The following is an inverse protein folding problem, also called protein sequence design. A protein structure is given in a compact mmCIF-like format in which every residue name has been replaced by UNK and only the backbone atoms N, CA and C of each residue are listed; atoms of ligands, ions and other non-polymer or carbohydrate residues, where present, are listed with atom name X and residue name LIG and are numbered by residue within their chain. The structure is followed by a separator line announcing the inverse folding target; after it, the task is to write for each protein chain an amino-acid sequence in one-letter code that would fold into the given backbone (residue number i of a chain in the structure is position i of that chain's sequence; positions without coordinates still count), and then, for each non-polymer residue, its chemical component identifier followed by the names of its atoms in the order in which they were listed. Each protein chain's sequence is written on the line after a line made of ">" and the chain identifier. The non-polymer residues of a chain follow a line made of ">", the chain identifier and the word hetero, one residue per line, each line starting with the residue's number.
data_IF_604509257756
#
_entry.id   IF_604509257756
#
_cell.length_a   1.000
_cell.length_b   1.000
_cell.length_c   1.000
_cell.angle_alpha   90.00
_cell.angle_beta   90.00
_cell.angle_gamma   90.00
#
_symmetry.space_group_name_H-M   'P 1'
#
loop_
_entity.id
_entity.type
_entity.pdbx_description
1 polymer ?
#
# COMPACT_ATOMS: atom_id res chain seq x y z
N UNK A 1 -112.18 13.83 32.09
CA UNK A 1 -110.74 13.84 32.07
C UNK A 1 -110.37 12.70 31.08
N UNK A 2 -109.94 12.56 29.89
CA UNK A 2 -110.44 11.81 29.03
C UNK A 2 -109.04 10.61 28.99
N UNK A 3 -109.75 9.70 28.69
CA UNK A 3 -108.76 7.95 28.67
C UNK A 3 -107.50 8.33 27.51
N UNK A 4 -108.53 8.70 26.67
CA UNK A 4 -106.80 9.25 25.33
C UNK A 4 -105.82 10.09 25.53
N UNK A 5 -106.29 11.01 26.54
CA UNK A 5 -104.71 11.55 26.62
C UNK A 5 -103.38 10.93 27.51
N UNK A 6 -104.17 9.88 28.32
CA UNK A 6 -102.86 9.50 29.11
C UNK A 6 -102.04 8.45 28.65
N UNK A 7 -103.20 7.59 27.20
CA UNK A 7 -102.65 6.90 26.56
C UNK A 7 -101.13 7.36 25.11
N UNK A 8 -101.57 8.81 24.98
CA UNK A 8 -100.89 9.49 24.42
C UNK A 8 -99.38 10.11 24.95
N UNK A 9 -99.71 10.49 25.82
CA UNK A 9 -98.21 10.56 27.12
C UNK A 9 -97.69 9.55 27.15
N UNK A 10 -97.85 8.36 27.69
CA UNK A 10 -97.52 7.18 27.55
C UNK A 10 -96.36 6.81 26.19
N UNK A 11 -97.20 6.74 24.88
CA UNK A 11 -96.83 6.55 23.91
C UNK A 11 -95.18 7.47 23.80
N UNK A 12 -95.78 8.77 23.87
CA UNK A 12 -94.69 9.49 23.55
C UNK A 12 -93.41 9.55 24.66
N UNK A 13 -93.74 9.12 25.80
CA UNK A 13 -92.37 8.99 27.05
C UNK A 13 -91.58 7.25 26.50
N UNK A 14 -92.21 6.82 25.85
CA UNK A 14 -91.86 5.43 25.64
C UNK A 14 -90.74 5.63 24.25
N UNK A 15 -91.40 6.47 23.19
CA UNK A 15 -90.74 7.00 22.41
C UNK A 15 -89.80 7.86 22.73
N UNK A 16 -89.57 8.51 23.81
CA UNK A 16 -88.35 9.38 24.33
C UNK A 16 -87.42 8.36 24.81
N UNK A 17 -88.00 7.66 25.75
CA UNK A 17 -86.46 6.40 26.18
C UNK A 17 -86.27 5.57 25.60
N UNK A 18 -86.90 5.40 24.14
CA UNK A 18 -86.24 4.96 22.68
C UNK A 18 -84.87 5.22 22.02
N UNK A 19 -85.58 6.91 22.05
CA UNK A 19 -84.68 7.72 21.42
C UNK A 19 -83.14 8.09 22.29
N UNK A 20 -83.44 7.93 23.21
CA UNK A 20 -82.49 8.33 24.67
C UNK A 20 -81.82 7.26 24.56
N UNK A 21 -82.25 5.81 24.90
CA UNK A 21 -81.55 4.48 24.65
C UNK A 21 -80.55 4.42 23.39
N UNK A 22 -81.01 4.94 22.24
CA UNK A 22 -80.15 4.72 20.97
C UNK A 22 -79.52 5.53 21.03
N UNK A 23 -79.69 7.11 21.62
CA UNK A 23 -78.32 8.03 21.56
C UNK A 23 -77.35 7.49 22.50
N UNK A 24 -77.49 7.02 23.77
CA UNK A 24 -76.78 6.56 24.71
C UNK A 24 -75.60 5.45 23.82
N UNK A 25 -76.52 4.36 23.33
CA UNK A 25 -75.87 3.52 22.63
C UNK A 25 -74.50 3.78 21.43
N UNK A 26 -75.41 5.02 20.52
CA UNK A 26 -73.99 5.60 19.95
C UNK A 26 -73.01 5.99 20.11
N UNK A 27 -73.27 7.16 21.30
CA UNK A 27 -72.24 7.66 21.89
C UNK A 27 -71.36 6.46 22.51
N UNK A 28 -71.57 5.35 23.08
CA UNK A 28 -70.89 4.25 23.61
C UNK A 28 -70.50 3.96 22.75
N UNK A 29 -70.40 3.37 21.14
CA UNK A 29 -69.93 2.97 20.39
C UNK A 29 -68.89 4.01 19.61
N UNK A 30 -69.31 5.02 19.73
CA UNK A 30 -68.03 6.25 19.53
C UNK A 30 -67.17 6.27 20.13
N UNK A 31 -67.03 6.54 21.82
CA UNK A 31 -66.01 6.30 22.56
C UNK A 31 -65.25 5.00 22.60
N UNK A 32 -66.02 3.54 22.11
CA UNK A 32 -65.19 2.63 22.67
C UNK A 32 -63.98 2.83 20.74
N UNK A 33 -64.97 3.18 19.46
CA UNK A 33 -63.39 3.37 18.47
C UNK A 33 -62.80 4.37 18.48
N UNK A 34 -63.17 5.27 19.25
CA UNK A 34 -62.02 6.37 19.56
C UNK A 34 -61.11 5.71 20.04
N UNK A 35 -61.19 4.90 21.85
CA UNK A 35 -60.59 4.49 22.39
C UNK A 35 -59.50 3.22 21.56
N UNK A 36 -60.22 2.59 20.82
CA UNK A 36 -59.76 1.67 19.98
C UNK A 36 -58.68 2.20 19.10
N UNK A 37 -58.60 3.64 18.31
CA UNK A 37 -57.35 3.80 17.53
C UNK A 37 -56.77 4.79 18.43
N UNK A 38 -57.00 5.46 19.57
CA UNK A 38 -56.00 5.81 20.43
C UNK A 38 -54.76 5.03 21.02
N UNK A 39 -55.14 3.62 20.85
CA UNK A 39 -54.99 2.24 21.75
C UNK A 39 -53.41 1.80 20.16
N UNK A 40 -54.27 1.80 19.35
CA UNK A 40 -53.66 1.53 17.94
C UNK A 40 -52.36 2.79 17.70
N UNK A 41 -52.47 3.68 17.87
CA UNK A 41 -51.83 5.15 18.09
C UNK A 41 -50.84 4.76 18.34
N UNK A 42 -51.00 4.62 20.04
CA UNK A 42 -49.77 4.44 20.75
C UNK A 42 -48.86 3.31 20.57
N UNK A 43 -49.61 2.22 19.92
CA UNK A 43 -48.65 1.13 19.90
C UNK A 43 -47.71 0.91 18.83
N UNK A 44 -48.21 2.32 17.41
CA UNK A 44 -47.20 2.42 16.67
C UNK A 44 -46.46 3.42 17.01
N UNK A 45 -46.35 4.27 18.00
CA UNK A 45 -45.44 4.97 18.62
C UNK A 45 -44.65 4.56 19.22
N UNK A 46 -44.96 3.07 20.00
CA UNK A 46 -43.96 2.58 21.13
C UNK A 46 -43.17 1.49 20.26
N UNK A 47 -43.57 1.33 19.02
CA UNK A 47 -42.82 0.29 18.00
C UNK A 47 -41.75 1.12 17.42
N UNK A 48 -42.21 2.85 17.32
CA UNK A 48 -40.95 3.07 16.54
C UNK A 48 -39.85 3.66 17.17
N UNK A 49 -40.24 3.68 18.50
CA UNK A 49 -39.37 4.17 19.72
C UNK A 49 -38.54 3.06 19.93
N UNK A 50 -38.72 1.99 19.78
CA UNK A 50 -38.01 1.19 20.57
C UNK A 50 -36.89 0.63 18.67
N UNK A 51 -37.39 0.72 17.65
CA UNK A 51 -36.93 1.07 16.21
C UNK A 51 -35.54 1.51 16.21
N UNK A 52 -35.60 3.26 16.64
CA UNK A 52 -34.69 4.00 16.56
C UNK A 52 -33.84 3.76 18.08
N UNK A 53 -34.05 3.41 19.19
CA UNK A 53 -33.63 3.41 19.64
C UNK A 53 -32.27 1.73 19.63
N UNK A 54 -32.97 0.61 18.79
CA UNK A 54 -31.97 -0.12 18.21
C UNK A 54 -31.23 0.32 17.10
N UNK A 55 -31.96 1.14 16.38
CA UNK A 55 -30.78 2.04 15.16
C UNK A 55 -29.75 2.49 15.87
N UNK A 56 -30.09 3.41 17.23
CA UNK A 56 -28.78 4.01 17.72
C UNK A 56 -27.96 3.31 18.25
N UNK A 57 -28.12 1.98 18.82
CA UNK A 57 -27.01 0.77 19.16
C UNK A 57 -26.48 0.29 18.35
N UNK A 58 -26.80 -0.04 17.40
CA UNK A 58 -26.38 -0.33 16.36
C UNK A 58 -25.12 0.47 15.91
N UNK A 59 -25.59 1.94 15.81
CA UNK A 59 -24.84 2.47 14.94
C UNK A 59 -23.77 2.83 16.06
N UNK A 60 -24.02 2.97 17.76
CA UNK A 60 -22.67 2.86 18.30
C UNK A 60 -21.84 1.60 18.36
N UNK A 61 -22.27 0.39 18.35
CA UNK A 61 -21.34 -1.06 18.36
C UNK A 61 -20.36 -0.28 17.15
N UNK A 62 -20.86 -0.14 15.94
CA UNK A 62 -20.19 0.13 14.65
C UNK A 62 -19.29 0.86 14.44
N UNK A 63 -19.69 2.16 15.44
CA UNK A 63 -18.59 3.29 15.75
C UNK A 63 -17.05 2.76 16.73
N UNK A 64 -18.01 2.29 17.63
CA UNK A 64 -16.82 1.44 18.74
C UNK A 64 -15.78 0.77 18.38
N UNK A 65 -16.30 -0.17 17.51
CA UNK A 65 -15.60 -1.18 15.93
C UNK A 65 -14.40 -1.12 15.43
N UNK A 66 -15.49 0.51 14.78
CA UNK A 66 -13.97 1.20 13.86
C UNK A 66 -13.11 1.70 14.53
N UNK A 67 -13.41 2.32 15.78
CA UNK A 67 -12.33 2.81 16.14
C UNK A 67 -11.56 1.99 16.99
N UNK A 68 -11.73 0.87 17.57
CA UNK A 68 -11.08 -0.69 18.00
C UNK A 68 -10.06 -0.41 16.59
N UNK A 69 -10.72 -0.93 15.67
CA UNK A 69 -9.79 -1.64 14.52
C UNK A 69 -9.08 -0.39 14.31
N UNK A 70 -9.46 0.73 13.61
CA UNK A 70 -8.01 1.84 13.64
C UNK A 70 -7.02 1.95 14.63
N UNK A 71 -7.42 2.17 16.20
CA UNK A 71 -5.88 1.87 16.88
C UNK A 71 -5.61 0.30 16.58
N UNK A 72 -5.90 -0.99 16.45
CA UNK A 72 -5.34 -1.87 16.14
C UNK A 72 -4.30 -1.63 15.03
N UNK A 73 -4.91 -1.51 13.65
CA UNK A 73 -4.17 -1.25 12.63
C UNK A 73 -3.22 -0.03 13.41
N UNK A 74 -3.54 1.17 13.20
CA UNK A 74 -2.25 1.95 14.09
C UNK A 74 -0.95 1.30 14.45
N UNK A 75 -1.41 0.73 15.55
CA UNK A 75 0.04 0.00 16.44
C UNK A 75 0.66 -1.46 15.91
N UNK A 76 -0.17 -1.98 14.66
CA UNK A 76 0.46 -2.47 14.09
C UNK A 76 1.51 -1.95 12.79
N UNK A 77 0.94 -0.84 12.61
CA UNK A 77 2.23 0.20 11.64
C UNK A 77 3.05 0.27 12.60
N UNK A 78 3.10 0.80 13.47
CA UNK A 78 4.30 1.25 14.51
C UNK A 78 5.12 0.30 14.53
N UNK A 79 4.52 -1.24 14.93
CA UNK A 79 5.58 -2.50 15.27
C UNK A 79 5.94 -2.69 13.95
N UNK A 80 5.46 -2.70 12.83
CA UNK A 80 5.98 -2.87 11.76
C UNK A 80 7.01 -2.21 11.19
N UNK A 81 7.34 -0.28 11.37
CA UNK A 81 8.18 0.67 11.68
C UNK A 81 9.07 0.25 12.41
N UNK A 82 9.10 -0.69 13.36
CA UNK A 82 10.04 -0.34 14.38
C UNK A 82 10.98 -2.05 13.91
N UNK A 83 10.40 -3.08 13.51
CA UNK A 83 10.51 -4.42 13.03
C UNK A 83 11.50 -4.10 11.73
N UNK A 84 11.00 -3.15 11.09
CA UNK A 84 11.61 -2.56 9.36
C UNK A 84 13.15 -1.87 9.88
N UNK A 85 13.32 -1.09 11.07
CA UNK A 85 13.86 -0.99 11.53
C UNK A 85 15.28 -1.90 12.02
N UNK A 86 14.93 -2.87 13.16
CA UNK A 86 15.42 -3.60 13.65
C UNK A 86 16.17 -4.98 12.39
N UNK A 87 15.38 -5.38 11.18
CA UNK A 87 16.26 -6.41 10.31
C UNK A 87 17.57 -5.75 9.40
N UNK A 88 17.76 -4.05 9.70
CA UNK A 88 18.82 -3.92 9.96
C UNK A 88 20.41 -3.54 10.98
N UNK A 89 20.39 -4.51 11.22
CA UNK A 89 21.23 -5.42 12.08
C UNK A 89 22.68 -4.39 12.28
N UNK A 90 22.41 -3.24 12.96
CA UNK A 90 23.08 -1.90 13.51
C UNK A 90 22.88 -1.94 15.20
N UNK A 91 23.43 -2.31 15.84
CA UNK A 91 23.88 -2.27 17.23
C UNK A 91 22.92 -1.26 17.26
N UNK A 92 22.03 -1.11 18.22
CA UNK A 92 21.80 0.71 18.84
C UNK A 92 22.86 1.41 19.52
N UNK A 93 23.15 2.30 18.42
CA UNK A 93 24.58 3.24 18.68
C UNK A 93 24.14 4.01 19.79
N UNK A 94 22.95 4.51 20.19
CA UNK A 94 22.28 5.36 21.35
C UNK A 94 21.79 4.50 21.95
N UNK A 95 21.52 4.98 23.53
CA UNK A 95 21.09 4.34 24.76
C UNK A 95 19.75 4.17 24.21
N UNK A 96 19.12 5.66 23.95
CA UNK A 96 17.34 5.81 24.11
C UNK A 96 17.42 6.68 23.55
N UNK A 97 15.92 6.48 22.73
CA UNK A 97 15.35 7.56 21.76
C UNK A 97 16.03 8.86 21.89
N UNK A 98 15.80 9.57 23.01
CA UNK A 98 15.90 11.03 23.14
C UNK A 98 17.46 10.85 22.80
N UNK A 99 18.22 10.79 23.11
CA UNK A 99 19.89 10.63 22.91
C UNK A 99 20.41 10.73 21.63
N UNK A 100 19.32 10.03 20.56
CA UNK A 100 19.12 9.72 18.89
C UNK A 100 18.69 11.43 18.66
N UNK A 101 17.89 11.79 19.19
CA UNK A 101 16.88 12.81 18.42
C UNK A 101 18.04 14.10 19.09
N UNK A 102 18.79 13.98 20.18
CA UNK A 102 19.54 15.12 20.43
C UNK A 102 20.86 15.43 19.80
N UNK A 103 21.45 14.07 19.24
CA UNK A 103 22.81 14.07 18.73
C UNK A 103 22.08 14.19 16.85
N UNK A 104 21.05 14.15 16.62
CA UNK A 104 20.52 14.39 15.03
C UNK A 104 19.90 15.70 14.91
N UNK A 105 19.44 16.48 16.01
CA UNK A 105 19.28 17.99 16.23
C UNK A 105 20.78 18.79 15.99
N UNK A 106 21.89 18.14 16.90
CA UNK A 106 23.01 18.88 17.03
C UNK A 106 23.63 18.83 15.53
N UNK A 107 23.69 17.93 14.80
CA UNK A 107 24.24 17.60 13.62
C UNK A 107 23.35 18.14 12.53
N UNK A 108 22.00 17.99 12.47
CA UNK A 108 21.11 19.33 11.56
C UNK A 108 21.52 21.06 12.04
N UNK A 109 22.12 20.87 13.14
CA UNK A 109 22.68 22.82 13.09
C UNK A 109 23.81 22.90 12.87
N UNK A 110 24.99 21.88 12.99
CA UNK A 110 25.93 21.73 12.71
C UNK A 110 26.12 22.16 11.05
N UNK A 111 25.67 21.49 10.23
CA UNK A 111 25.39 20.99 9.15
C UNK A 111 24.82 22.75 7.92
N UNK A 112 25.58 23.30 7.13
CA UNK A 112 24.67 23.99 6.63
C UNK A 112 23.34 23.98 6.13
N UNK A 113 22.55 25.38 6.08
CA UNK A 113 20.87 25.30 6.09
C UNK A 113 21.01 24.86 4.76
N UNK A 114 21.33 25.45 3.49
CA UNK A 114 21.07 24.71 2.32
C UNK A 114 21.15 23.16 1.70
N UNK A 115 20.44 23.10 0.47
CA UNK A 115 20.82 21.63 0.62
C UNK A 115 21.79 21.09 -0.25
N UNK A 116 21.99 21.63 -1.38
CA UNK A 116 23.45 21.69 -1.69
C UNK A 116 24.72 21.87 -0.97
N UNK A 117 24.90 22.37 -0.38
CA UNK A 117 26.26 23.06 0.50
C UNK A 117 26.10 21.65 1.50
N UNK A 118 25.03 21.10 1.70
CA UNK A 118 24.73 19.70 2.79
C UNK A 118 25.30 18.88 2.29
N UNK A 119 24.98 18.71 1.14
CA UNK A 119 25.36 17.07 0.15
C UNK A 119 27.06 17.57 -0.47
N UNK A 120 27.10 18.95 -0.60
CA UNK A 120 29.10 18.40 -1.35
C UNK A 120 29.52 18.39 0.25
N UNK A 121 29.24 19.01 1.66
CA UNK A 121 29.90 18.82 3.20
C UNK A 121 29.91 17.36 3.46
N UNK A 122 29.12 16.71 2.94
CA UNK A 122 28.96 15.35 3.66
C UNK A 122 29.48 14.36 2.33
N UNK A 123 29.59 14.99 1.44
CA UNK A 123 30.65 13.74 0.36
C UNK A 123 32.21 13.92 0.24
N UNK A 124 32.44 15.89 0.69
CA UNK A 124 33.77 15.54 1.22
C UNK A 124 34.07 14.87 1.96
N UNK A 125 33.43 15.13 3.45
CA UNK A 125 33.68 14.24 4.56
C UNK A 125 33.71 12.82 3.85
N UNK A 126 32.75 12.12 3.42
CA UNK A 126 32.54 10.86 3.11
C UNK A 126 34.44 10.76 2.33
N UNK A 127 34.98 11.57 0.96
CA UNK A 127 35.55 10.77 0.72
C UNK A 127 36.85 11.19 1.29
N UNK A 128 36.90 11.69 2.74
CA UNK A 128 38.06 11.76 3.45
C UNK A 128 38.54 10.02 3.76
N UNK A 129 39.61 9.63 3.42
CA UNK A 129 39.58 8.12 3.30
C UNK A 129 40.80 8.19 4.52
N UNK A 130 41.22 8.86 5.30
CA UNK A 130 42.30 9.58 6.26
C UNK A 130 41.14 9.64 7.71
N UNK A 131 39.90 9.72 7.57
CA UNK A 131 39.08 9.52 8.65
C UNK A 131 38.37 8.47 9.22
N UNK A 132 38.93 7.96 10.26
CA UNK A 132 39.11 6.53 10.92
C UNK A 132 37.53 6.37 11.04
N UNK A 133 36.41 6.90 11.10
CA UNK A 133 35.31 6.93 10.83
C UNK A 133 34.76 6.35 9.71
N UNK A 134 35.35 6.89 8.53
CA UNK A 134 35.18 6.74 7.16
C UNK A 134 35.59 5.06 6.82
N UNK A 135 37.13 4.85 7.84
CA UNK A 135 37.83 3.58 7.59
C UNK A 135 36.16 2.75 8.15
N UNK A 136 35.79 2.72 9.40
CA UNK A 136 35.01 1.91 10.01
C UNK A 136 33.67 1.70 9.08
N UNK A 137 33.52 2.68 8.51
CA UNK A 137 32.13 2.69 7.46
C UNK A 137 32.39 1.86 6.27
N UNK A 138 33.62 1.98 5.46
CA UNK A 138 34.13 1.48 4.84
C UNK A 138 34.14 -0.46 5.51
N UNK A 139 34.86 -0.79 5.85
CA UNK A 139 35.05 -2.19 6.80
C UNK A 139 33.49 -2.89 6.87
N UNK A 140 32.38 -1.99 7.16
CA UNK A 140 31.17 -2.38 7.56
C UNK A 140 30.43 -2.08 6.26
N UNK A 141 30.50 -1.80 5.25
CA UNK A 141 29.94 -1.95 3.83
C UNK A 141 28.96 -0.98 3.75
N UNK A 142 28.97 0.25 4.91
CA UNK A 142 27.98 1.40 4.47
C UNK A 142 28.01 1.88 3.76
N UNK A 143 29.80 2.48 3.04
CA UNK A 143 30.31 2.91 1.89
C UNK A 143 30.94 2.09 1.29
N UNK A 144 31.30 2.50 0.10
CA UNK A 144 31.72 1.53 -1.05
C UNK A 144 33.27 2.09 -0.44
N UNK A 145 34.00 1.50 -0.79
CA UNK A 145 35.60 1.36 -0.64
C UNK A 145 36.36 2.09 -1.85
N UNK A 146 37.39 2.56 -1.92
CA UNK A 146 38.06 3.53 -2.87
C UNK A 146 38.42 2.55 -3.92
N UNK A 147 38.71 1.52 -3.59
CA UNK A 147 38.80 -0.21 -4.54
C UNK A 147 37.39 -0.25 -5.55
N UNK A 148 36.46 -0.32 -4.80
CA UNK A 148 35.21 -0.78 -5.21
C UNK A 148 34.95 0.37 -6.48
N UNK A 149 35.25 1.88 -5.54
CA UNK A 149 34.95 3.48 -6.58
C UNK A 149 35.58 3.12 -7.98
N UNK A 150 36.91 2.69 -7.89
CA UNK A 150 38.01 2.23 -9.16
C UNK A 150 37.19 1.66 -9.66
N UNK A 151 36.74 0.05 -9.56
CA UNK A 151 35.96 -0.84 -10.36
C UNK A 151 35.14 -0.33 -11.03
N UNK A 152 33.86 0.17 -10.29
CA UNK A 152 32.71 0.74 -10.92
C UNK A 152 32.76 1.58 -12.48
N UNK A 153 33.80 2.54 -11.67
CA UNK A 153 34.35 3.51 -13.07
C UNK A 153 34.80 2.75 -13.68
N UNK A 154 35.70 1.86 -13.51
CA UNK A 154 36.41 0.55 -14.60
C UNK A 154 35.17 0.56 -15.71
N UNK A 155 34.28 -0.54 -14.99
CA UNK A 155 33.52 -1.06 -15.39
C UNK A 155 31.82 -0.13 -16.16
N UNK A 156 31.86 1.31 -15.46
CA UNK A 156 31.46 1.93 -16.65
C UNK A 156 32.15 2.77 -17.23
N UNK A 157 33.30 2.87 -17.74
CA UNK A 157 33.66 3.41 -18.83
C UNK A 157 33.69 1.82 -19.93
N UNK A 158 34.12 0.62 -19.78
CA UNK A 158 33.79 -0.15 -20.47
C UNK A 158 32.34 -0.71 -20.43
N UNK A 159 31.57 -0.49 -19.89
CA UNK A 159 30.31 -0.49 -21.00
C UNK A 159 29.58 0.21 -21.46
N UNK A 160 30.46 1.41 -21.20
CA UNK A 160 30.40 3.63 -22.36
C UNK A 160 30.98 2.51 -23.42
N UNK A 161 32.27 2.20 -23.33
CA UNK A 161 32.71 1.47 -24.81
C UNK A 161 32.16 0.54 -25.60
N UNK A 162 31.45 -0.20 -24.80
CA UNK A 162 30.94 -1.13 -25.35
C UNK A 162 29.28 -0.56 -25.68
N UNK A 163 28.97 -0.05 -25.64
CA UNK A 163 27.72 0.91 -26.19
C UNK A 163 27.93 1.59 -27.37
N UNK A 164 29.17 2.49 -27.29
CA UNK A 164 29.55 3.09 -28.63
C UNK A 164 29.58 2.15 -29.67
N UNK A 165 30.21 1.05 -29.48
CA UNK A 165 30.59 -0.25 -30.27
C UNK A 165 29.06 -0.71 -31.47
N UNK A 166 28.15 -1.21 -30.00
CA UNK A 166 27.00 -1.28 -30.01
C UNK A 166 26.05 -0.53 -30.91
N UNK A 167 25.82 0.90 -31.07
CA UNK A 167 25.92 1.66 -31.47
C UNK A 167 26.02 2.00 -32.98
N UNK A 168 27.57 1.91 -33.09
CA UNK A 168 27.78 1.63 -34.32
C UNK A 168 27.77 0.56 -35.41
N UNK A 169 27.72 -0.29 -34.55
CA UNK A 169 27.07 -1.37 -35.47
C UNK A 169 25.38 -1.47 -36.08
N UNK A 170 24.60 -1.26 -35.21
CA UNK A 170 22.85 -0.63 -35.08
C UNK A 170 23.13 0.25 -36.75
N UNK A 171 24.13 1.63 -36.88
CA UNK A 171 23.85 2.21 -37.28
C UNK A 171 24.46 1.75 -38.91
N UNK A 172 25.30 1.05 -39.00
CA UNK A 172 26.39 0.68 -40.48
C UNK A 172 24.84 -0.53 -41.18
N UNK A 173 23.90 -1.49 -40.12
CA UNK A 173 23.17 -2.13 -40.85
C UNK A 173 23.67 -2.71 -42.13
N UNK A 174 24.88 -3.69 -42.12
CA UNK A 174 25.15 -4.50 -42.89
C UNK A 174 25.15 -6.19 -42.26
N UNK A 175 25.46 -6.87 -43.10
CA UNK A 175 25.37 -8.40 -43.12
C UNK A 175 26.64 -8.37 -41.64
N UNK A 176 27.69 -8.13 -42.02
CA UNK A 176 28.77 -7.70 -41.57
C UNK A 176 28.38 -7.52 -39.82
N UNK A 177 28.30 -5.96 -40.22
CA UNK A 177 27.89 -5.37 -38.90
C UNK A 177 26.96 -6.53 -37.51
N UNK A 178 25.80 -6.85 -38.44
CA UNK A 178 25.39 -7.85 -37.98
C UNK A 178 25.80 -9.41 -37.12
N UNK A 179 26.98 -9.59 -38.01
CA UNK A 179 27.43 -10.58 -37.54
C UNK A 179 28.86 -10.42 -36.25
N UNK A 180 29.32 -9.08 -36.26
CA UNK A 180 30.37 -8.48 -35.68
C UNK A 180 29.25 -8.40 -34.37
N UNK A 181 28.25 -7.77 -34.32
CA UNK A 181 27.36 -7.37 -33.27
C UNK A 181 26.68 -8.80 -32.42
N UNK A 182 26.49 -10.07 -33.44
CA UNK A 182 26.56 -11.14 -32.24
C UNK A 182 28.09 -11.54 -31.82
N UNK A 183 28.54 -11.44 -32.33
CA UNK A 183 30.05 -11.70 -31.52
C UNK A 183 30.39 -10.84 -30.39
N UNK A 184 29.97 -9.66 -30.36
CA UNK A 184 30.45 -8.69 -28.86
C UNK A 184 28.97 -9.70 -28.10
N UNK A 185 28.03 -9.48 -28.62
CA UNK A 185 26.99 -10.13 -27.52
C UNK A 185 27.60 -11.19 -26.92
N UNK A 186 27.88 -11.85 -27.71
CA UNK A 186 28.29 -13.60 -27.15
C UNK A 186 29.51 -13.73 -26.38
N UNK A 187 29.90 -12.41 -26.49
CA UNK A 187 31.51 -12.07 -25.52
C UNK A 187 31.25 -11.86 -24.59
N UNK A 188 30.48 -10.83 -24.46
CA UNK A 188 29.96 -10.05 -23.37
C UNK A 188 28.84 -11.31 -22.32
N UNK A 189 28.11 -12.15 -23.17
CA UNK A 189 26.87 -13.10 -22.89
C UNK A 189 27.84 -13.95 -21.87
N UNK A 190 28.37 -14.31 -20.72
CA UNK A 190 28.84 -15.14 -19.76
C UNK A 190 27.95 -16.17 -19.03
N UNK A 191 28.45 -17.38 -18.88
CA UNK A 191 27.91 -17.83 -17.87
C UNK A 191 27.21 -17.17 -16.55
N UNK A 192 27.53 -15.72 -16.07
CA UNK A 192 27.42 -15.39 -14.91
C UNK A 192 26.22 -13.95 -15.41
N UNK A 193 25.88 -13.82 -16.57
CA UNK A 193 24.41 -13.72 -16.76
C UNK A 193 23.75 -14.16 -17.11
N UNK A 194 24.12 -15.28 -17.53
CA UNK A 194 22.59 -16.18 -17.70
C UNK A 194 21.70 -16.12 -16.78
N UNK A 195 21.83 -15.56 -15.77
CA UNK A 195 21.17 -14.89 -14.61
C UNK A 195 19.74 -13.98 -14.69
N UNK A 196 18.50 -14.34 -14.89
CA UNK A 196 17.46 -13.13 -15.49
C UNK A 196 17.64 -11.86 -14.46
N UNK A 197 18.00 -11.32 -13.82
CA UNK A 197 18.35 -10.45 -12.91
C UNK A 197 19.55 -9.94 -13.58
N UNK A 198 20.49 -10.64 -13.64
CA UNK A 198 21.95 -9.77 -14.28
C UNK A 198 21.74 -9.14 -16.04
N UNK A 199 21.34 -10.79 -16.24
CA UNK A 199 20.99 -10.30 -17.85
C UNK A 199 19.74 -9.14 -17.97
N UNK A 200 18.88 -8.74 -17.40
CA UNK A 200 18.16 -7.36 -17.13
C UNK A 200 18.83 -6.20 -16.91
N UNK A 201 19.93 -6.26 -16.28
CA UNK A 201 20.71 -5.22 -15.71
C UNK A 201 22.13 -5.01 -16.91
N UNK A 202 22.22 -6.02 -17.78
CA UNK A 202 23.65 -5.85 -18.64
C UNK A 202 22.71 -4.92 -19.58
N UNK A 203 21.61 -5.48 -20.50
CA UNK A 203 20.57 -5.42 -21.38
C UNK A 203 20.29 -3.78 -21.17
N UNK A 204 19.99 -3.34 -19.96
CA UNK A 204 19.98 -2.01 -19.61
C UNK A 204 20.67 -0.89 -19.65
N UNK A 205 22.44 -1.43 -19.22
CA UNK A 205 23.41 -0.57 -19.72
C UNK A 205 23.51 -0.31 -20.74
N UNK A 206 23.55 -1.58 -21.55
CA UNK A 206 23.66 -1.99 -23.02
C UNK A 206 22.83 -0.53 -24.12
N UNK A 207 21.75 -0.75 -23.64
CA UNK A 207 20.59 -0.19 -24.39
C UNK A 207 19.94 -1.40 -25.45
N UNK A 208 19.92 -2.45 -25.26
CA UNK A 208 19.49 -3.74 -25.79
C UNK A 208 18.30 -4.48 -25.49
N UNK A 209 17.33 -5.29 -26.23
CA UNK A 209 16.58 -6.00 -25.95
C UNK A 209 17.32 -7.27 -25.03
N UNK A 210 16.67 -7.82 -23.98
CA UNK A 210 17.22 -8.52 -23.29
C UNK A 210 17.45 -10.05 -23.93
N UNK A 211 15.84 -10.47 -25.13
CA UNK A 211 16.09 -11.39 -25.98
C UNK A 211 17.67 -11.77 -26.67
N UNK A 212 18.00 -10.38 -27.29
CA UNK A 212 19.25 -10.29 -27.48
C UNK A 212 20.39 -10.55 -26.72
N UNK A 213 20.40 -10.45 -25.46
CA UNK A 213 21.96 -10.82 -24.27
C UNK A 213 21.46 -12.12 -24.50
N UNK A 214 19.79 -12.59 -23.92
CA UNK A 214 19.92 -14.26 -24.41
C UNK A 214 19.98 -14.70 -25.48
N UNK A 215 20.44 -14.31 -26.40
CA UNK A 215 20.44 -15.29 -27.88
C UNK A 215 21.84 -15.07 -27.61
N UNK A 216 22.85 -14.24 -27.25
CA UNK A 216 24.12 -13.56 -27.27
C UNK A 216 24.61 -15.07 -26.80
N UNK A 217 24.16 -15.30 -24.81
CA UNK A 217 24.24 -16.27 -24.56
C UNK A 217 24.42 -18.13 -25.01
N UNK A 218 23.41 -18.14 -25.65
CA UNK A 218 23.15 -19.52 -26.66
C UNK A 218 24.03 -19.62 -27.57
N UNK A 219 24.53 -18.30 -28.18
CA UNK A 219 25.63 -18.43 -29.66
C UNK A 219 26.63 -18.73 -29.16
N UNK A 220 27.17 -17.82 -27.79
CA UNK A 220 28.55 -18.76 -26.88
C UNK A 220 28.51 -19.74 -26.34
N UNK A 221 27.32 -20.56 -25.87
CA UNK A 221 27.65 -21.64 -25.53
C UNK A 221 27.82 -22.91 -26.65
N UNK A 222 26.46 -22.58 -27.41
CA UNK A 222 26.83 -23.44 -29.11
C UNK A 222 28.27 -23.49 -29.26
N UNK A 223 28.81 -22.15 -29.52
CA UNK A 223 30.38 -21.88 -29.88
C UNK A 223 31.41 -23.36 -29.13
N UNK A 224 31.14 -23.03 -27.70
CA UNK A 224 32.31 -23.02 -26.71
C UNK A 224 31.92 -25.01 -26.84
N UNK A 225 30.72 -24.98 -26.60
CA UNK A 225 30.12 -27.03 -26.81
C UNK A 225 30.82 -27.70 -28.06
N UNK A 226 30.75 -26.73 -28.74
CA UNK A 226 31.20 -27.26 -30.72
C UNK A 226 32.73 -27.23 -30.67
N UNK A 227 33.37 -27.03 -29.71
CA UNK A 227 34.83 -26.55 -29.95
C UNK A 227 35.27 -27.65 -28.43
N UNK A 228 34.54 -28.30 -27.50
CA UNK A 228 34.99 -29.13 -27.19
C UNK A 228 34.76 -30.66 -27.72
N UNK A 229 34.00 -30.70 -28.14
CA UNK A 229 33.83 -32.16 -29.43
C UNK A 229 34.74 -32.59 -30.35
N UNK A 230 35.16 -30.96 -31.16
CA UNK A 230 36.43 -31.43 -31.71
C UNK A 230 37.67 -31.54 -31.09
N UNK A 231 38.01 -31.36 -29.32
CA UNK A 231 38.99 -31.41 -28.98
C UNK A 231 39.54 -33.08 -28.08
N UNK A 232 37.78 -33.16 -27.82
CA UNK A 232 37.98 -34.56 -27.64
C UNK A 232 37.71 -36.03 -28.84
N UNK A 233 37.93 -35.33 -30.27
CA UNK A 233 38.43 -36.37 -31.07
C UNK A 233 39.67 -36.18 -31.74
N UNK A 234 40.33 -35.36 -31.16
CA UNK A 234 41.50 -35.51 -31.05
C UNK A 234 42.87 -36.16 -30.20
N UNK A 235 42.24 -36.52 -29.15
CA UNK A 235 43.19 -37.13 -28.39
C UNK A 235 42.99 -38.77 -28.12
#
# INVERSE_FOLDING_TARGET
>A
MSSKEGLERYKQEKLQKRREQRLESYYRNRNLKENEYALSDEAVRQRQHREKQEKEQMRRVKETERKRKYRKRKREENINDQRQNEDLNMRNTFENRTEKHRALKKLKLALPKSPDRRVTTMVAYLQNSNSPTVRKLQSSEVISSPEEIEEHKTSKALTEDLKTVIDNCKRKRSDDSLKTMNVIISSVSGEKISDNKCRKKLARKLGLPVRRVSRGHAIRTRILKSEKIKLDLHK
#
